data_IF_892901289578
#
_entry.id   IF_892901289578
#
_cell.length_a   1.000
_cell.length_b   1.000
_cell.length_c   1.000
_cell.angle_alpha   90.00
_cell.angle_beta   90.00
_cell.angle_gamma   90.00
#
_symmetry.space_group_name_H-M   'P 1'
#
loop_
_entity.id
_entity.type
_entity.pdbx_description
1 polymer ?
#
# COMPACT_ATOMS: atom_id res chain seq x y z
N UNK A 1 41.33 11.33 -16.69
CA UNK A 1 42.17 12.28 -17.45
C UNK A 1 43.22 11.78 -18.60
N UNK A 2 43.67 12.17 -19.87
CA UNK A 2 44.87 12.65 -20.04
C UNK A 2 45.30 10.50 -20.28
N UNK A 3 46.39 10.37 -20.96
CA UNK A 3 47.65 9.78 -20.89
C UNK A 3 48.51 10.50 -20.13
N UNK A 4 48.39 10.18 -18.60
CA UNK A 4 49.81 9.74 -18.39
C UNK A 4 49.16 8.25 -17.69
N UNK A 5 50.24 7.04 -18.01
CA UNK A 5 51.15 6.76 -17.75
C UNK A 5 51.02 5.90 -16.21
N UNK A 6 50.42 5.22 -15.59
CA UNK A 6 51.61 3.75 -16.13
C UNK A 6 51.39 2.34 -15.57
N UNK A 7 51.10 1.54 -16.44
CA UNK A 7 51.53 0.51 -16.32
C UNK A 7 51.59 -0.96 -15.49
N UNK A 8 51.38 -2.10 -15.16
CA UNK A 8 52.08 -2.81 -15.13
C UNK A 8 51.29 -3.81 -13.77
N UNK A 9 51.22 -5.52 -13.88
CA UNK A 9 50.83 -6.30 -14.57
C UNK A 9 49.78 -7.66 -14.64
N UNK A 10 49.94 -7.49 -15.99
CA UNK A 10 49.21 -9.46 -16.62
C UNK A 10 50.92 -9.99 -15.83
N UNK A 11 49.99 -11.63 -15.57
CA UNK A 11 49.74 -12.20 -16.93
C UNK A 11 48.70 -13.19 -16.95
N UNK A 12 48.72 -13.40 -17.85
CA UNK A 12 47.63 -14.96 -18.59
C UNK A 12 48.20 -15.83 -18.94
N UNK A 13 47.71 -16.81 -19.06
CA UNK A 13 48.17 -18.33 -20.21
C UNK A 13 48.58 -19.46 -18.75
N UNK A 14 48.01 -20.13 -18.58
CA UNK A 14 46.85 -21.58 -19.01
C UNK A 14 47.49 -22.79 -18.82
N UNK A 15 46.73 -23.68 -18.34
CA UNK A 15 46.30 -25.15 -18.87
C UNK A 15 45.38 -26.29 -19.13
N UNK A 16 45.07 -26.17 -20.30
CA UNK A 16 44.00 -27.06 -20.70
C UNK A 16 44.62 -28.64 -20.47
N UNK A 17 43.47 -29.50 -20.28
CA UNK A 17 43.66 -30.91 -20.90
C UNK A 17 43.67 -32.06 -19.67
N UNK A 18 42.15 -32.98 -20.16
CA UNK A 18 41.47 -33.84 -21.29
C UNK A 18 40.68 -34.52 -20.19
N UNK A 19 39.26 -34.81 -20.19
CA UNK A 19 38.40 -35.55 -21.36
C UNK A 19 38.61 -36.77 -21.86
N UNK A 20 37.43 -37.91 -21.98
CA UNK A 20 37.67 -38.91 -22.49
C UNK A 20 36.81 -40.15 -21.99
N UNK A 21 35.21 -39.56 -21.89
CA UNK A 21 34.49 -40.30 -22.72
C UNK A 21 34.35 -41.94 -22.68
N UNK A 22 33.11 -42.07 -22.56
CA UNK A 22 32.36 -43.43 -23.08
C UNK A 22 30.54 -43.35 -22.98
N UNK A 23 29.73 -43.64 -23.80
CA UNK A 23 28.15 -43.05 -23.90
C UNK A 23 27.32 -44.21 -23.95
N UNK A 24 25.98 -44.40 -23.40
CA UNK A 24 25.25 -45.10 -23.41
C UNK A 24 25.18 -45.92 -21.97
N UNK A 25 23.87 -46.06 -21.24
CA UNK A 25 22.44 -46.25 -21.61
C UNK A 25 21.63 -45.17 -20.57
N UNK A 26 20.14 -45.28 -21.46
CA UNK A 26 19.46 -45.71 -20.63
C UNK A 26 18.68 -45.90 -19.31
N UNK A 27 18.05 -44.77 -18.46
CA UNK A 27 17.05 -45.03 -17.71
C UNK A 27 16.26 -43.69 -17.67
N UNK A 28 15.32 -43.52 -18.39
CA UNK A 28 14.55 -43.11 -18.44
C UNK A 28 13.90 -42.40 -16.72
N UNK A 29 14.11 -41.71 -16.22
CA UNK A 29 13.25 -40.84 -14.74
C UNK A 29 12.36 -39.98 -15.01
N UNK A 30 10.86 -40.49 -15.11
CA UNK A 30 10.00 -40.18 -15.35
C UNK A 30 10.28 -38.20 -15.21
N UNK A 31 9.84 -37.82 -15.72
CA UNK A 31 9.48 -36.00 -15.75
C UNK A 31 8.20 -36.40 -14.31
N UNK A 32 8.61 -35.64 -12.85
CA UNK A 32 7.91 -35.30 -12.47
C UNK A 32 7.69 -33.75 -13.33
N UNK A 33 6.71 -33.73 -13.73
CA UNK A 33 6.10 -32.62 -13.92
C UNK A 33 5.64 -32.22 -12.91
N UNK A 34 6.35 -31.42 -12.25
CA UNK A 34 5.93 -30.49 -11.56
C UNK A 34 5.19 -29.28 -11.91
N UNK A 35 3.93 -29.20 -11.90
CA UNK A 35 2.97 -28.52 -12.27
C UNK A 35 3.54 -26.56 -11.94
N UNK A 36 4.61 -26.27 -12.84
CA UNK A 36 5.36 -25.16 -13.00
C UNK A 36 3.70 -24.18 -12.96
N UNK A 37 3.55 -23.45 -11.72
CA UNK A 37 2.66 -22.52 -11.39
C UNK A 37 2.76 -21.33 -12.95
N UNK A 38 1.93 -21.14 -13.60
CA UNK A 38 1.79 -19.81 -14.71
C UNK A 38 1.65 -18.60 -13.96
N UNK A 39 2.33 -17.65 -14.98
CA UNK A 39 2.63 -16.51 -14.55
C UNK A 39 1.50 -15.50 -14.12
N UNK A 40 0.21 -15.78 -14.64
CA UNK A 40 -0.85 -15.71 -13.96
C UNK A 40 -1.08 -15.52 -12.74
N UNK A 41 -0.98 -16.87 -12.66
CA UNK A 41 -1.39 -17.60 -10.89
C UNK A 41 -0.47 -17.00 -10.11
N UNK A 42 0.76 -17.06 -10.69
CA UNK A 42 2.13 -16.50 -9.63
C UNK A 42 2.12 -14.72 -9.22
N UNK A 43 1.63 -14.35 -10.30
CA UNK A 43 1.50 -12.55 -10.28
C UNK A 43 0.64 -12.13 -9.38
N UNK A 44 -0.31 -13.04 -9.30
CA UNK A 44 -1.96 -12.92 -8.60
C UNK A 44 -1.92 -13.32 -6.53
N UNK A 45 -0.86 -14.36 -6.98
CA UNK A 45 -0.83 -14.67 -5.55
C UNK A 45 0.32 -13.70 -4.54
N UNK A 46 1.20 -13.05 -5.53
CA UNK A 46 1.85 -12.51 -5.07
C UNK A 46 1.47 -11.11 -4.87
N UNK A 47 0.47 -10.57 -5.80
CA UNK A 47 -0.10 -8.95 -5.41
C UNK A 47 -0.86 -9.06 -4.21
N UNK A 48 -2.31 -10.18 -3.95
CA UNK A 48 -2.68 -10.64 -2.54
C UNK A 48 -1.56 -10.60 -1.45
N UNK A 49 -0.27 -11.26 -1.56
CA UNK A 49 0.23 -11.02 -0.42
C UNK A 49 1.14 -9.69 -0.11
N UNK A 50 1.28 -9.13 -1.30
CA UNK A 50 1.81 -7.55 -1.25
C UNK A 50 0.70 -7.00 -0.08
N UNK A 51 -0.48 -6.60 -0.52
CA UNK A 51 -1.26 -6.58 -0.20
C UNK A 51 -1.89 -6.56 1.78
N UNK A 52 -1.27 -8.23 1.71
CA UNK A 52 -1.63 -8.26 3.47
C UNK A 52 -0.57 -8.10 4.60
N UNK A 53 0.55 -7.65 3.90
CA UNK A 53 1.60 -7.03 4.63
C UNK A 53 1.21 -5.48 5.39
N UNK A 54 0.55 -5.03 4.93
CA UNK A 54 0.11 -3.80 5.81
C UNK A 54 -1.39 -3.83 6.45
N UNK A 55 -2.12 -5.11 6.56
CA UNK A 55 -3.13 -5.57 6.81
C UNK A 55 -2.65 -6.05 8.53
N UNK A 56 -1.40 -6.29 8.60
CA UNK A 56 -0.32 -7.15 9.84
C UNK A 56 -0.65 -5.67 11.04
N UNK A 57 -1.68 -6.78 11.80
CA UNK A 57 -2.26 -5.68 13.20
C UNK A 57 -2.47 -4.66 13.01
N UNK A 58 -3.59 -4.51 11.75
CA UNK A 58 -4.20 -2.92 11.60
C UNK A 58 -5.65 -3.11 12.63
N UNK A 59 -6.12 -3.74 12.65
CA UNK A 59 -7.47 -3.72 14.08
C UNK A 59 -6.73 -2.99 14.97
N UNK A 60 -5.96 -3.55 15.49
CA UNK A 60 -4.80 -2.98 16.79
C UNK A 60 -4.11 -1.46 16.68
N UNK A 61 -3.91 -1.66 15.38
CA UNK A 61 -3.68 -0.07 14.79
C UNK A 61 -5.24 1.08 15.10
N UNK A 62 -5.83 0.54 14.08
CA UNK A 62 -7.05 1.30 13.65
C UNK A 62 -7.89 1.28 15.64
N UNK A 63 -7.65 0.72 16.94
CA UNK A 63 -8.29 0.74 18.13
C UNK A 63 -7.36 1.67 18.86
N UNK A 64 -5.77 1.72 18.72
CA UNK A 64 -4.94 2.76 19.42
C UNK A 64 -5.54 4.26 18.76
N UNK A 65 -5.71 3.92 17.68
CA UNK A 65 -6.33 5.84 17.43
C UNK A 65 -7.59 6.47 17.42
N UNK A 66 -8.53 5.54 17.85
CA UNK A 66 -10.06 5.45 18.49
C UNK A 66 -9.37 5.55 20.27
N UNK A 67 -8.39 4.79 20.30
CA UNK A 67 -8.58 4.89 22.44
C UNK A 67 -8.55 6.20 22.54
N UNK A 68 -9.30 6.21 23.83
CA UNK A 68 -9.05 7.63 25.03
C UNK A 68 -7.72 8.02 25.22
N UNK A 69 -6.80 8.67 25.35
CA UNK A 69 -5.91 9.50 26.08
C UNK A 69 -5.50 8.63 27.50
N UNK A 70 -6.84 8.64 28.14
CA UNK A 70 -6.62 7.68 29.48
C UNK A 70 -6.18 6.29 29.53
N UNK A 71 -6.53 5.89 28.30
CA UNK A 71 -6.16 4.66 28.18
C UNK A 71 -5.02 4.41 27.58
N UNK A 72 -4.87 5.36 26.57
CA UNK A 72 -3.61 5.13 25.83
C UNK A 72 -2.07 5.03 26.99
N UNK A 73 -2.65 6.09 28.19
CA UNK A 73 -1.91 6.40 29.00
C UNK A 73 -1.66 5.29 30.00
N UNK A 74 -2.36 4.35 30.15
CA UNK A 74 -2.01 3.13 31.03
C UNK A 74 -1.89 2.12 29.84
N UNK A 75 -1.81 1.97 28.94
CA UNK A 75 -1.04 0.95 27.62
C UNK A 75 -0.08 1.63 27.09
N UNK A 76 0.60 2.31 27.25
CA UNK A 76 1.65 2.80 26.45
C UNK A 76 2.58 2.27 26.55
N UNK A 77 3.00 1.18 27.37
CA UNK A 77 4.67 0.31 26.85
C UNK A 77 3.93 -0.96 26.19
N UNK A 78 2.69 -1.18 26.16
CA UNK A 78 1.99 -1.70 25.62
C UNK A 78 1.88 -1.98 23.99
N UNK A 79 1.19 -0.60 23.99
CA UNK A 79 0.89 0.23 22.04
C UNK A 79 2.69 0.25 22.34
N UNK A 80 3.53 0.67 22.46
CA UNK A 80 4.98 1.41 21.45
C UNK A 80 5.60 -0.19 21.37
N UNK A 81 5.62 -1.18 22.10
CA UNK A 81 5.69 -2.81 21.93
C UNK A 81 4.97 -3.53 20.49
N UNK A 82 4.00 -3.16 20.39
CA UNK A 82 2.87 -3.35 19.88
C UNK A 82 3.49 -2.97 18.82
N UNK A 83 3.79 -1.94 18.34
CA UNK A 83 4.11 -0.67 16.96
C UNK A 83 5.67 -1.33 16.66
N UNK A 84 6.50 -1.25 17.30
CA UNK A 84 7.57 -2.06 17.43
C UNK A 84 7.84 -3.49 16.74
N UNK A 85 7.07 -4.47 17.30
CA UNK A 85 6.83 -5.45 16.43
C UNK A 85 6.04 -6.35 15.36
N UNK A 86 5.43 -5.00 15.23
CA UNK A 86 4.78 -4.64 13.77
C UNK A 86 5.27 -3.95 12.87
N UNK A 87 6.59 -3.37 13.06
CA UNK A 87 7.23 -2.87 12.10
C UNK A 87 7.89 -3.68 11.89
N UNK A 88 8.55 -4.71 12.77
CA UNK A 88 9.31 -5.84 12.43
C UNK A 88 8.56 -7.10 11.53
N UNK A 89 7.35 -7.36 11.83
CA UNK A 89 6.77 -8.67 11.01
C UNK A 89 6.31 -7.91 9.62
N UNK A 90 6.32 -6.65 9.46
CA UNK A 90 5.73 -5.68 7.94
C UNK A 90 7.27 -5.77 7.57
N UNK A 91 8.20 -5.60 7.93
CA UNK A 91 9.27 -5.66 7.12
C UNK A 91 9.94 -6.56 6.65
N UNK A 92 9.83 -8.15 7.61
CA UNK A 92 10.00 -9.44 7.03
C UNK A 92 8.85 -9.69 6.02
N UNK A 93 7.45 -9.56 5.82
CA UNK A 93 6.69 -9.77 4.98
C UNK A 93 7.14 -9.05 3.91
N UNK A 94 7.46 -7.84 3.75
CA UNK A 94 7.84 -7.02 2.60
C UNK A 94 9.19 -7.61 1.85
N UNK A 95 10.19 -8.34 2.80
CA UNK A 95 11.25 -8.62 2.52
C UNK A 95 11.36 -10.40 1.49
N UNK A 96 9.71 -11.01 1.68
CA UNK A 96 9.54 -12.02 1.26
C UNK A 96 8.72 -11.45 0.07
N UNK A 97 7.76 -10.67 0.29
CA UNK A 97 7.16 -10.27 -0.80
C UNK A 97 8.26 -9.65 -2.66
N UNK A 98 9.36 -9.33 -1.94
CA UNK A 98 10.39 -9.22 -2.64
C UNK A 98 11.49 -10.58 -3.41
N UNK A 99 11.42 -11.39 -2.62
CA UNK A 99 12.29 -12.71 -2.88
C UNK A 99 11.03 -13.31 -3.97
N UNK A 100 9.50 -13.61 -3.39
CA UNK A 100 8.46 -13.61 -4.53
C UNK A 100 7.99 -13.08 -5.95
N UNK A 101 8.98 -11.75 -5.68
CA UNK A 101 8.70 -10.83 -6.88
C UNK A 101 9.77 -11.70 -7.79
N UNK A 102 11.13 -11.55 -7.41
CA UNK A 102 12.02 -12.19 -8.63
C UNK A 102 11.93 -13.80 -9.17
N UNK A 103 10.83 -14.86 -8.24
CA UNK A 103 10.46 -15.65 -9.04
C UNK A 103 9.37 -15.51 -10.15
N UNK A 104 8.63 -14.86 -9.86
CA UNK A 104 7.24 -14.03 -10.51
C UNK A 104 7.78 -13.69 -12.07
N UNK A 105 8.64 -12.00 -11.82
CA UNK A 105 9.20 -12.09 -12.71
C UNK A 105 9.60 -12.87 -14.00
N UNK A 106 11.16 -13.99 -13.20
CA UNK A 106 11.55 -15.19 -14.03
C UNK A 106 10.13 -15.75 -14.58
N UNK A 107 9.14 -16.28 -14.45
CA UNK A 107 8.26 -16.89 -14.97
C UNK A 107 7.62 -15.97 -16.28
N UNK A 108 7.45 -14.76 -15.70
CA UNK A 108 7.01 -13.58 -16.95
C UNK A 108 7.95 -13.97 -17.93
N UNK A 109 9.63 -13.37 -17.84
CA UNK A 109 10.04 -13.34 -18.81
C UNK A 109 10.41 -14.65 -20.01
N UNK A 110 10.25 -15.64 -19.11
CA UNK A 110 9.76 -17.14 -19.80
C UNK A 110 8.72 -17.55 -20.06
N UNK A 111 7.66 -17.25 -19.80
CA UNK A 111 6.40 -16.73 -20.56
C UNK A 111 6.65 -15.93 -21.76
N UNK A 112 6.93 -14.67 -21.81
CA UNK A 112 7.11 -14.05 -23.04
C UNK A 112 8.20 -14.38 -24.31
N UNK A 113 9.15 -15.33 -23.87
CA UNK A 113 10.10 -15.90 -24.70
C UNK A 113 8.86 -17.12 -25.52
N UNK A 114 8.35 -17.51 -24.91
CA UNK A 114 7.57 -18.55 -25.06
C UNK A 114 5.97 -17.81 -26.41
N UNK A 115 5.86 -16.71 -26.06
CA UNK A 115 4.82 -15.64 -26.47
C UNK A 115 5.24 -14.62 -27.51
N UNK A 116 6.31 -14.55 -28.00
CA UNK A 116 6.75 -12.98 -28.20
C UNK A 116 5.90 -12.20 -28.70
N UNK A 117 5.07 -12.22 -29.26
CA UNK A 117 4.01 -11.40 -29.65
C UNK A 117 2.85 -11.50 -29.31
N UNK A 118 3.28 -11.73 -27.87
CA UNK A 118 1.63 -11.24 -26.73
C UNK A 118 2.27 -9.84 -26.41
N UNK A 119 1.28 -9.01 -26.78
CA UNK A 119 1.49 -7.37 -26.89
C UNK A 119 0.73 -7.42 -25.01
N UNK A 120 -0.33 -8.09 -24.56
CA UNK A 120 -0.91 -7.94 -23.69
C UNK A 120 0.64 -8.49 -22.26
N UNK A 121 1.02 -9.69 -22.07
CA UNK A 121 1.70 -9.62 -21.64
C UNK A 121 2.99 -9.23 -21.31
N UNK A 122 3.92 -8.44 -22.65
CA UNK A 122 4.70 -7.21 -22.80
C UNK A 122 4.50 -6.15 -21.77
N UNK A 123 3.15 -5.42 -21.77
CA UNK A 123 2.39 -4.52 -21.09
C UNK A 123 2.52 -4.92 -19.61
N UNK A 124 2.17 -5.98 -19.52
CA UNK A 124 2.35 -6.52 -17.83
C UNK A 124 3.38 -6.53 -17.28
N UNK A 125 4.32 -7.11 -17.94
CA UNK A 125 5.65 -6.96 -17.33
C UNK A 125 6.05 -5.59 -17.12
N UNK A 126 6.11 -4.61 -18.20
CA UNK A 126 6.25 -3.55 -18.13
C UNK A 126 6.21 -2.85 -16.72
N UNK A 127 4.70 -3.04 -16.76
CA UNK A 127 4.07 -3.10 -14.94
C UNK A 127 4.82 -3.69 -13.90
N UNK A 128 4.83 -4.42 -14.07
CA UNK A 128 5.70 -5.44 -13.21
C UNK A 128 7.04 -5.58 -12.57
N UNK A 129 8.11 -4.65 -13.63
CA UNK A 129 8.90 -3.99 -13.80
C UNK A 129 9.38 -3.15 -12.45
N UNK A 130 8.38 -1.85 -12.39
CA UNK A 130 8.10 -1.31 -11.10
C UNK A 130 7.92 -1.40 -9.96
N UNK A 131 7.35 -2.84 -9.62
CA UNK A 131 7.37 -3.52 -8.27
C UNK A 131 8.44 -2.99 -7.53
N UNK A 132 9.53 -3.51 -7.88
CA UNK A 132 10.45 -3.49 -7.22
C UNK A 132 11.02 -2.31 -5.76
N UNK A 133 10.86 -1.43 -6.59
CA UNK A 133 11.06 -0.01 -5.98
C UNK A 133 9.69 0.37 -5.32
N UNK A 134 8.50 0.20 -5.63
CA UNK A 134 7.10 0.34 -5.15
C UNK A 134 6.97 -0.19 -3.80
N UNK A 135 7.66 -1.99 -3.76
CA UNK A 135 7.89 -2.47 -2.45
C UNK A 135 8.73 -1.97 -1.82
N UNK A 136 10.04 -1.70 -2.17
CA UNK A 136 11.16 -0.64 -0.99
C UNK A 136 10.42 0.48 -0.29
N UNK A 137 9.55 1.48 -1.27
CA UNK A 137 8.79 2.38 -0.65
C UNK A 137 8.01 2.63 -0.06
N UNK A 138 7.14 1.35 0.07
CA UNK A 138 6.23 0.89 0.50
C UNK A 138 6.32 0.32 2.19
N UNK A 139 8.24 -0.78 2.08
CA UNK A 139 8.23 -1.46 3.02
C UNK A 139 8.90 -0.15 4.44
N UNK A 140 9.52 1.06 3.26
CA UNK A 140 10.15 2.19 4.24
C UNK A 140 8.90 3.03 4.84
N UNK A 141 7.93 3.61 4.13
CA UNK A 141 6.65 4.22 4.62
C UNK A 141 6.23 3.33 5.73
N UNK A 142 5.80 2.24 5.26
CA UNK A 142 5.12 1.40 6.42
C UNK A 142 6.09 1.38 7.97
N UNK A 143 7.15 1.06 7.58
CA UNK A 143 8.21 1.33 8.91
C UNK A 143 8.54 2.70 9.36
N UNK A 144 8.28 3.78 8.84
CA UNK A 144 8.34 5.08 9.23
C UNK A 144 7.03 5.50 9.83
N UNK A 145 5.75 5.41 9.48
CA UNK A 145 4.66 5.30 9.96
C UNK A 145 4.69 4.56 11.34
N UNK A 146 4.79 3.28 11.24
CA UNK A 146 4.47 3.03 12.60
C UNK A 146 5.46 3.68 13.59
N UNK A 147 6.62 3.95 13.33
CA UNK A 147 7.43 4.97 14.41
C UNK A 147 7.09 6.87 14.72
N UNK A 148 6.48 6.91 13.85
CA UNK A 148 5.79 8.41 13.88
C UNK A 148 4.82 8.36 15.10
N UNK A 149 3.50 6.90 14.85
CA UNK A 149 2.79 6.73 15.56
C UNK A 149 3.26 6.46 17.38
N UNK A 150 4.13 5.79 17.05
CA UNK A 150 4.70 5.35 18.69
C UNK A 150 5.19 6.80 18.60
N UNK A 151 5.73 8.08 18.21
CA UNK A 151 5.95 9.35 18.97
C UNK A 151 4.71 10.00 18.99
N UNK A 152 3.68 9.66 18.25
CA UNK A 152 2.20 10.49 18.69
C UNK A 152 1.85 10.08 19.92
N UNK A 153 1.74 9.02 20.13
CA UNK A 153 1.15 8.26 21.28
C UNK A 153 2.14 8.91 22.30
N UNK A 154 3.67 8.80 22.10
CA UNK A 154 4.05 9.66 23.67
C UNK A 154 3.77 11.43 23.61
N UNK A 155 3.97 11.92 22.54
CA UNK A 155 3.76 13.14 22.39
C UNK A 155 2.10 13.46 22.97
N UNK A 156 1.16 12.71 22.72
CA UNK A 156 -0.42 13.09 23.22
C UNK A 156 -0.47 12.82 24.73
N UNK A 157 0.30 11.66 25.38
CA UNK A 157 0.53 11.23 26.38
C UNK A 157 0.84 13.03 27.70
N UNK A 158 1.80 13.29 26.59
CA UNK A 158 2.64 14.14 27.37
C UNK A 158 2.21 15.69 27.02
N UNK A 159 1.09 16.20 25.84
CA UNK A 159 0.69 17.29 26.09
C UNK A 159 -0.93 16.73 26.47
N UNK A 160 -1.41 15.92 26.91
CA UNK A 160 -2.46 16.01 27.22
C UNK A 160 -3.31 17.21 27.89
N UNK A 161 -2.79 18.12 28.58
CA UNK A 161 -3.56 19.27 29.04
C UNK A 161 -3.22 20.43 28.40
N UNK A 162 -2.32 20.57 27.11
CA UNK A 162 -1.86 21.37 25.94
C UNK A 162 -3.04 21.09 24.91
N UNK A 163 -3.73 19.81 24.58
CA UNK A 163 -4.01 19.37 23.25
C UNK A 163 -5.56 19.25 24.19
N UNK A 164 -6.07 19.19 25.42
CA UNK A 164 -7.52 19.47 26.03
C UNK A 164 -8.32 20.75 25.65
N UNK A 165 -7.32 21.91 25.96
CA UNK A 165 -7.32 23.35 25.97
C UNK A 165 -7.67 23.50 24.50
N UNK A 166 -6.92 23.08 23.47
CA UNK A 166 -7.03 23.39 22.00
C UNK A 166 -8.09 23.05 21.54
N UNK A 167 -8.89 21.84 22.01
CA UNK A 167 -9.86 21.11 21.67
C UNK A 167 -11.66 21.32 23.01
N UNK A 168 -11.09 22.60 23.45
CA UNK A 168 -12.53 23.16 24.06
C UNK A 168 -12.79 22.13 25.17
N UNK A 169 -12.12 20.67 25.38
CA UNK A 169 -12.72 20.03 26.84
C UNK A 169 -13.48 18.84 26.22
N UNK A 170 -13.48 18.23 25.09
CA UNK A 170 -13.90 17.47 24.30
C UNK A 170 -12.89 15.99 24.57
N UNK A 171 -13.50 15.36 24.63
CA UNK A 171 -12.74 13.75 24.50
C UNK A 171 -11.47 13.95 23.88
N UNK A 172 -10.08 13.74 24.13
CA UNK A 172 -8.90 13.57 23.67
C UNK A 172 -8.51 12.21 23.39
N UNK A 173 -8.52 11.97 22.23
CA UNK A 173 -7.31 10.80 21.57
C UNK A 173 -6.14 11.15 20.99
N UNK A 174 -6.17 10.24 19.98
CA UNK A 174 -4.56 10.10 19.60
C UNK A 174 -4.48 11.60 18.58
N UNK A 175 -3.49 12.29 19.10
CA UNK A 175 -3.27 13.09 18.03
C UNK A 175 -2.51 12.52 16.92
N UNK A 176 -2.65 13.06 16.26
CA UNK A 176 -1.91 12.57 14.84
C UNK A 176 -1.22 13.58 14.10
N UNK A 177 0.56 13.75 13.99
CA UNK A 177 1.74 14.77 13.53
C UNK A 177 1.25 15.07 12.38
N UNK A 178 1.44 16.15 11.76
CA UNK A 178 1.98 16.12 9.99
C UNK A 178 2.50 15.34 9.37
N UNK A 179 3.53 14.76 10.53
CA UNK A 179 4.41 13.81 9.37
C UNK A 179 3.47 12.40 9.64
N UNK A 180 3.01 11.34 11.07
CA UNK A 180 1.97 10.97 10.35
C UNK A 180 1.00 11.00 9.12
N UNK A 181 0.42 11.87 9.25
CA UNK A 181 -0.48 12.50 8.13
C UNK A 181 0.13 11.88 6.46
N UNK A 182 1.46 13.08 6.77
CA UNK A 182 1.75 12.42 5.36
C UNK A 182 2.38 11.43 4.96
N UNK A 183 3.12 10.65 5.75
CA UNK A 183 3.45 8.87 5.88
C UNK A 183 2.04 8.16 5.50
N UNK A 184 0.84 8.29 6.22
CA UNK A 184 -0.09 7.71 5.39
C UNK A 184 -0.98 8.30 3.82
N UNK A 185 -0.54 9.85 3.30
CA UNK A 185 -0.85 9.99 2.18
C UNK A 185 0.24 9.53 1.63
N UNK A 186 1.23 8.93 1.69
CA UNK A 186 2.57 9.18 0.67
C UNK A 186 1.78 7.09 0.72
N UNK A 187 1.67 6.42 0.88
CA UNK A 187 1.36 5.16 0.93
C UNK A 187 0.47 4.75 -0.06
N UNK A 188 -1.16 5.45 0.56
CA UNK A 188 -1.99 5.57 -0.30
C UNK A 188 -2.16 5.78 -1.84
N UNK A 189 -1.12 6.90 -1.92
CA UNK A 189 -0.75 7.61 -3.52
C UNK A 189 0.21 6.65 -4.16
N UNK A 190 1.05 5.78 -3.39
CA UNK A 190 1.82 4.81 -4.20
C UNK A 190 0.28 3.62 -4.60
N UNK A 191 -0.32 3.37 -3.34
CA UNK A 191 -1.30 2.15 -3.69
C UNK A 191 -2.28 2.67 -4.76
N UNK A 192 -2.77 3.62 -5.20
CA UNK A 192 -3.66 4.49 -5.68
C UNK A 192 -2.76 4.07 -7.18
N UNK A 193 -1.54 4.34 -7.16
CA UNK A 193 -0.88 5.16 -8.61
C UNK A 193 -0.76 3.38 -9.15
N UNK A 194 -0.52 2.70 -8.53
CA UNK A 194 -0.15 1.32 -9.05
C UNK A 194 -1.34 0.56 -9.40
N UNK A 195 -2.38 0.90 -8.71
CA UNK A 195 -3.91 0.67 -8.55
C UNK A 195 -4.26 1.12 -10.27
N UNK A 196 -4.17 2.34 -10.77
CA UNK A 196 -4.63 3.15 -11.66
C UNK A 196 -3.40 2.77 -12.77
N UNK A 197 -2.23 2.45 -13.26
CA UNK A 197 -1.74 1.84 -14.20
C UNK A 197 -2.26 0.56 -14.51
N UNK A 198 -2.90 -0.58 -12.94
CA UNK A 198 -3.15 -2.03 -13.39
C UNK A 198 -4.73 -1.75 -13.99
N UNK A 199 -5.70 -0.86 -13.58
CA UNK A 199 -6.93 -0.54 -14.58
C UNK A 199 -6.54 0.22 -15.65
N UNK A 200 -5.48 0.93 -15.73
CA UNK A 200 -5.69 1.84 -17.41
C UNK A 200 -5.10 0.23 -18.28
N UNK A 201 -4.37 -0.37 -17.96
CA UNK A 201 -4.28 -1.58 -18.78
C UNK A 201 -4.98 -2.67 -18.99
N UNK A 202 -5.97 -3.20 -18.48
CA UNK A 202 -7.35 -3.32 -18.15
C UNK A 202 -8.19 -2.85 -18.85
N UNK A 203 -8.41 -2.05 -19.18
CA UNK A 203 -9.13 -1.17 -20.13
C UNK A 203 -8.65 -1.41 -21.29
N UNK A 204 -7.34 -1.04 -21.79
CA UNK A 204 -7.13 -1.88 -22.82
C UNK A 204 -7.27 -2.79 -23.57
N UNK A 205 -7.37 -4.04 -22.47
CA UNK A 205 -7.57 -5.32 -22.49
C UNK A 205 -9.02 -5.46 -22.49
N UNK A 206 -9.56 -4.74 -22.08
CA UNK A 206 -11.96 -5.08 -21.95
C UNK A 206 -12.17 -4.12 -22.99
N UNK A 207 -12.55 -4.28 -24.49
CA UNK A 207 -12.98 -3.74 -25.41
C UNK A 207 -14.69 -4.22 -25.13
N UNK A 208 -15.62 -2.38 -24.96
CA UNK A 208 -17.34 -2.64 -24.77
C UNK A 208 -17.67 -2.95 -25.99
N UNK A 209 -17.76 -4.93 -25.83
CA UNK A 209 -18.33 -5.88 -26.71
C UNK A 209 -19.19 -6.07 -25.58
N UNK A 210 -20.53 -7.13 -26.61
CA UNK A 210 -21.78 -7.84 -26.16
C UNK A 210 -21.26 -9.19 -24.65
N UNK A 211 -19.73 -9.90 -25.05
CA UNK A 211 -19.51 -11.14 -24.48
C UNK A 211 -18.33 -10.58 -23.33
N UNK A 212 -18.23 -9.18 -23.40
CA UNK A 212 -17.50 -8.82 -22.16
C UNK A 212 -18.06 -7.37 -21.55
N UNK A 213 -19.48 -7.46 -21.08
CA UNK A 213 -20.43 -6.31 -21.24
C UNK A 213 -20.18 -6.39 -19.58
N UNK A 214 -19.91 -7.56 -18.95
CA UNK A 214 -19.23 -7.67 -17.72
C UNK A 214 -18.49 -7.18 -17.01
N UNK A 215 -17.32 -7.33 -17.71
CA UNK A 215 -16.22 -7.37 -16.75
C UNK A 215 -16.03 -5.92 -17.15
N UNK A 216 -16.14 -5.09 -18.65
CA UNK A 216 -16.59 -3.66 -19.31
C UNK A 216 -16.91 -3.14 -17.86
N UNK A 217 -18.36 -3.66 -17.37
CA UNK A 217 -19.12 -2.63 -16.50
C UNK A 217 -17.92 -2.78 -15.19
N UNK A 218 -17.83 -4.01 -14.49
CA UNK A 218 -16.92 -4.24 -13.50
C UNK A 218 -15.81 -3.31 -13.35
N UNK A 219 -14.52 -3.19 -14.68
CA UNK A 219 -13.76 -2.25 -14.72
C UNK A 219 -14.27 -0.38 -14.59
N UNK A 220 -15.17 -0.63 -15.36
CA UNK A 220 -15.34 0.91 -15.40
C UNK A 220 -15.93 1.15 -13.78
N UNK A 221 -16.85 0.51 -12.92
CA UNK A 221 -17.20 0.68 -11.37
C UNK A 221 -15.73 0.92 -10.80
N UNK A 222 -14.49 0.16 -11.13
CA UNK A 222 -13.27 -0.39 -10.04
C UNK A 222 -12.63 1.27 -10.43
N UNK A 223 -12.95 1.32 -11.47
CA UNK A 223 -12.12 3.04 -12.08
C UNK A 223 -12.55 4.08 -11.62
N UNK A 224 -14.08 4.03 -11.53
CA UNK A 224 -14.52 4.99 -10.96
C UNK A 224 -14.84 5.26 -9.09
N UNK A 225 -14.55 4.57 -8.54
CA UNK A 225 -14.10 4.22 -7.34
C UNK A 225 -12.82 4.55 -6.63
N UNK A 226 -11.46 3.84 -7.63
CA UNK A 226 -10.55 4.33 -7.46
C UNK A 226 -9.97 6.40 -7.65
N UNK A 227 -10.66 7.18 -8.95
CA UNK A 227 -10.75 8.36 -9.09
C UNK A 227 -11.35 9.00 -7.59
N UNK A 228 -12.60 8.37 -7.27
CA UNK A 228 -13.09 8.88 -5.62
C UNK A 228 -12.48 8.61 -4.86
N UNK A 229 -11.87 7.52 -4.77
CA UNK A 229 -10.94 7.85 -3.08
C UNK A 229 -9.56 8.71 -3.53
N UNK A 230 -8.87 8.94 -4.42
CA UNK A 230 -8.13 10.33 -5.06
C UNK A 230 -9.08 11.24 -5.03
N UNK A 231 -10.25 11.56 -5.19
CA UNK A 231 -10.90 13.04 -4.99
C UNK A 231 -11.18 12.90 -3.39
N UNK A 232 -11.30 12.33 -2.61
CA UNK A 232 -11.28 12.17 -0.98
C UNK A 232 -9.94 12.88 -0.62
N UNK A 233 -9.00 11.64 -1.24
CA UNK A 233 -7.69 12.17 -0.44
C UNK A 233 -7.24 13.63 -0.46
N UNK A 234 -7.78 14.55 -2.01
CA UNK A 234 -7.55 15.51 -2.26
C UNK A 234 -8.60 16.69 -1.10
N UNK A 235 -9.68 16.08 -0.71
CA UNK A 235 -10.29 16.70 0.43
C UNK A 235 -9.68 16.84 1.73
N UNK A 236 -8.76 16.23 2.27
CA UNK A 236 -8.24 16.47 3.42
C UNK A 236 -7.19 17.45 3.59
N UNK A 237 -6.67 17.61 2.36
CA UNK A 237 -5.81 18.62 2.07
C UNK A 237 -6.50 20.05 1.54
N UNK A 238 -7.84 20.24 1.00
CA UNK A 238 -8.10 21.52 1.24
C UNK A 238 -8.71 21.92 2.49
N UNK A 239 -8.83 21.01 3.77
CA UNK A 239 -9.59 20.92 5.15
C UNK A 239 -8.18 21.57 5.58
N UNK A 240 -6.57 20.69 5.38
CA UNK A 240 -5.68 21.21 6.16
C UNK A 240 -5.06 22.96 5.69
N UNK A 241 -5.12 23.14 4.35
CA UNK A 241 -4.42 24.14 3.70
C UNK A 241 -5.16 25.30 3.19
N UNK A 242 -5.37 26.22 3.86
CA UNK A 242 -6.22 27.42 4.08
C UNK A 242 -5.71 28.20 2.72
N UNK A 243 -4.29 28.28 2.65
CA UNK A 243 -3.71 29.17 1.55
C UNK A 243 -3.84 28.46 0.07
N UNK A 244 -4.01 27.30 -0.70
CA UNK A 244 -4.04 27.00 -2.09
C UNK A 244 -5.30 26.73 -2.44
N UNK A 245 -6.35 26.85 -1.37
CA UNK A 245 -7.95 26.38 -1.86
C UNK A 245 -8.44 26.03 -3.23
N UNK A 246 -8.18 27.50 -4.32
CA UNK A 246 -8.41 27.19 -5.13
C UNK A 246 -7.77 26.44 -6.50
N UNK A 247 -6.66 26.07 -6.01
CA UNK A 247 -6.03 25.08 -7.05
C UNK A 247 -6.04 23.74 -6.31
N UNK A 248 -6.43 23.00 -5.31
CA UNK A 248 -6.79 22.04 -4.40
C UNK A 248 -8.24 21.99 -4.59
N UNK A 249 -9.05 22.29 -4.91
CA UNK A 249 -10.26 22.67 -5.39
C UNK A 249 -10.17 22.14 -6.76
N UNK A 250 -9.49 22.61 -7.73
CA UNK A 250 -9.60 22.05 -9.12
C UNK A 250 -8.99 20.68 -9.45
N UNK A 251 -8.09 20.60 -8.11
CA UNK A 251 -7.69 18.98 -8.47
C UNK A 251 -8.73 18.11 -8.04
N UNK A 252 -9.50 18.78 -6.84
CA UNK A 252 -10.74 17.67 -6.46
C UNK A 252 -11.92 17.67 -7.71
N UNK A 253 -11.99 18.63 -8.49
CA UNK A 253 -12.55 18.36 -9.54
C UNK A 253 -12.13 18.02 -10.60
N UNK A 254 -11.26 17.90 -11.14
CA UNK A 254 -10.35 17.14 -12.04
C UNK A 254 -10.72 15.22 -11.70
N UNK A 255 -10.09 15.06 -10.17
CA UNK A 255 -10.45 13.77 -10.16
C UNK A 255 -11.79 13.35 -10.07
N UNK A 256 -12.36 14.15 -9.66
CA UNK A 256 -14.17 13.81 -9.49
C UNK A 256 -14.44 13.71 -11.11
N UNK A 257 -14.15 14.14 -11.82
CA UNK A 257 -14.70 14.50 -13.48
C UNK A 257 -14.22 12.87 -14.21
N UNK A 258 -12.67 12.64 -13.84
CA UNK A 258 -12.25 11.25 -14.26
C UNK A 258 -13.38 10.14 -13.56
N UNK A 259 -14.03 10.23 -12.25
CA UNK A 259 -14.88 9.48 -11.32
C UNK A 259 -16.27 9.54 -12.45
N UNK A 260 -16.44 10.89 -12.63
CA UNK A 260 -18.46 11.12 -13.35
C UNK A 260 -17.80 10.69 -14.87
N UNK A 261 -16.41 10.47 -15.68
CA UNK A 261 -16.65 10.28 -16.35
C UNK A 261 -16.93 8.56 -17.12
N UNK A 262 -16.20 7.53 -16.15
CA UNK A 262 -16.46 6.31 -16.39
C UNK A 262 -18.12 5.95 -16.21
N UNK A 263 -18.94 6.83 -15.27
CA UNK A 263 -20.10 6.41 -14.87
C UNK A 263 -21.36 7.04 -16.10
N UNK A 264 -20.66 8.19 -16.85
CA UNK A 264 -21.22 8.27 -18.37
C UNK A 264 -20.77 7.73 -19.21
N UNK A 265 -20.18 7.07 -19.55
CA UNK A 265 -19.77 5.91 -20.61
C UNK A 265 -20.72 4.78 -20.34
N UNK A 266 -20.99 3.97 -19.05
CA UNK A 266 -21.62 3.14 -18.87
C UNK A 266 -23.14 3.88 -19.62
N UNK A 267 -23.60 4.75 -18.98
CA UNK A 267 -25.13 5.78 -19.39
C UNK A 267 -24.92 5.41 -20.97
N UNK A 268 -24.22 5.75 -21.34
CA UNK A 268 -24.22 5.37 -23.42
C UNK A 268 -24.10 4.02 -23.70
N UNK A 269 -23.95 3.35 -22.71
CA UNK A 269 -24.48 2.09 -23.28
C UNK A 269 -25.59 1.22 -22.71
N UNK A 270 -26.50 2.20 -21.78
CA UNK A 270 -27.65 1.88 -21.33
C UNK A 270 -28.34 0.29 -22.28
N UNK A 271 -28.95 0.71 -23.69
CA UNK A 271 -29.73 -0.46 -24.52
C UNK A 271 -28.95 -1.37 -23.93
N UNK A 272 -27.49 -1.60 -24.02
CA UNK A 272 -27.26 -2.85 -23.84
C UNK A 272 -26.95 -3.29 -22.44
N UNK A 273 -26.78 -2.55 -20.98
CA UNK A 273 -27.00 -2.81 -19.79
C UNK A 273 -28.45 -3.53 -19.45
N UNK A 274 -29.37 -3.64 -20.77
CA UNK A 274 -30.96 -4.61 -20.43
C UNK A 274 -30.32 -5.86 -19.96
N UNK A 275 -29.25 -6.17 -20.16
CA UNK A 275 -28.80 -7.63 -20.16
C UNK A 275 -28.60 -8.11 -18.36
N UNK A 276 -28.22 -7.05 -18.29
CA UNK A 276 -27.93 -7.19 -16.26
C UNK A 276 -29.89 -7.11 -15.52
N UNK A 277 -29.30 -8.01 -14.39
CA UNK A 277 -30.88 -8.00 -13.66
C UNK A 277 -31.53 -6.97 -13.88
N UNK A 278 -32.93 -6.73 -13.34
CA UNK A 278 -34.10 -6.40 -12.79
C UNK A 278 -33.70 -5.17 -11.51
N UNK A 279 -33.37 -5.47 -11.01
CA UNK A 279 -32.62 -5.20 -9.77
C UNK A 279 -31.38 -4.31 -9.98
N UNK A 280 -30.33 -4.69 -10.71
CA UNK A 280 -28.84 -4.40 -10.90
C UNK A 280 -29.48 -2.76 -11.69
N UNK A 281 -30.22 -2.69 -13.00
CA UNK A 281 -29.67 -1.56 -13.47
C UNK A 281 -30.67 -0.50 -13.15
N UNK A 282 -31.60 -0.57 -12.53
CA UNK A 282 -32.29 0.87 -11.72
C UNK A 282 -31.26 1.16 -10.50
N UNK A 283 -30.61 0.32 -9.49
CA UNK A 283 -29.56 1.12 -8.96
C UNK A 283 -28.33 1.40 -9.78
N UNK A 284 -27.85 0.89 -10.72
CA UNK A 284 -26.57 1.58 -11.25
C UNK A 284 -27.21 2.92 -12.66
N UNK A 285 -28.02 2.80 -12.47
CA UNK A 285 -29.34 4.31 -12.77
C UNK A 285 -29.01 5.45 -11.32
N UNK A 286 -29.64 5.02 -10.73
CA UNK A 286 -29.35 6.20 -9.50
C UNK A 286 -28.07 6.42 -8.99
N UNK A 287 -27.17 5.43 -9.48
CA UNK A 287 -25.49 5.91 -9.02
C UNK A 287 -25.17 6.79 -9.81
N UNK A 288 -25.54 6.70 -11.46
CA UNK A 288 -25.07 7.65 -12.50
C UNK A 288 -25.87 8.65 -12.21
N UNK A 289 -26.83 8.71 -11.83
CA UNK A 289 -27.42 10.10 -11.60
C UNK A 289 -27.38 10.86 -10.56
N UNK A 290 -26.77 10.44 -9.57
CA UNK A 290 -26.12 10.80 -8.29
C UNK A 290 -24.77 11.52 -9.02
N UNK A 291 -23.98 10.56 -9.32
CA UNK A 291 -22.66 11.28 -9.63
C UNK A 291 -23.01 12.34 -10.74
N UNK A 292 -23.80 12.61 -11.98
CA UNK A 292 -23.87 13.95 -12.25
C UNK A 292 -24.39 14.89 -11.24
N UNK A 293 -25.26 14.83 -10.62
CA UNK A 293 -26.11 15.86 -9.89
C UNK A 293 -24.88 16.73 -9.06
N UNK A 294 -24.07 15.56 -8.21
CA UNK A 294 -22.83 15.76 -7.50
C UNK A 294 -21.74 16.60 -8.63
N UNK A 295 -21.52 16.28 -9.69
CA UNK A 295 -20.74 17.19 -10.73
C UNK A 295 -21.31 18.62 -10.73
N UNK A 296 -22.86 18.82 -11.00
CA UNK A 296 -23.11 20.04 -11.26
C UNK A 296 -22.99 21.01 -9.88
N UNK A 297 -22.98 20.02 -9.13
CA UNK A 297 -23.20 21.09 -7.56
C UNK A 297 -22.06 21.51 -7.35
N UNK A 298 -20.70 20.43 -7.93
CA UNK A 298 -19.45 20.81 -7.29
C UNK A 298 -18.80 22.02 -8.27
N UNK A 299 -19.02 21.92 -9.56
CA UNK A 299 -19.09 23.20 -10.85
C UNK A 299 -19.87 24.44 -10.13
N UNK A 300 -21.05 24.32 -10.05
CA UNK A 300 -21.67 25.34 -9.57
C UNK A 300 -20.94 26.54 -8.67
N UNK A 301 -20.59 25.32 -7.03
CA UNK A 301 -20.19 25.82 -6.21
C UNK A 301 -18.19 26.66 -6.46
N UNK A 302 -17.73 26.05 -7.33
CA UNK A 302 -16.94 26.24 -8.04
C UNK A 302 -16.65 27.62 -8.63
N UNK A 303 -17.35 27.81 -9.39
CA UNK A 303 -18.18 29.04 -10.19
C UNK A 303 -18.38 30.23 -9.68
N UNK A 304 -18.95 29.82 -8.04
CA UNK A 304 -19.21 30.70 -7.43
C UNK A 304 -18.05 30.87 -5.89
N UNK A 305 -17.05 30.21 -5.68
CA UNK A 305 -15.90 30.61 -4.94
C UNK A 305 -15.06 31.48 -6.01
N UNK A 306 -15.04 31.45 -7.28
CA UNK A 306 -14.26 31.76 -8.19
C UNK A 306 -14.94 33.73 -8.46
N UNK A 307 -16.34 34.04 -8.52
CA UNK A 307 -16.45 35.12 -8.39
C UNK A 307 -16.92 35.54 -7.40
N UNK A 308 -16.59 34.73 -5.69
CA UNK A 308 -16.61 35.65 -4.77
C UNK A 308 -18.44 35.85 -4.40
N UNK A 309 -19.23 34.59 -4.47
CA UNK A 309 -20.44 34.86 -4.35
C UNK A 309 -20.83 33.85 -4.07
N UNK A 310 -20.57 32.66 -3.63
CA UNK A 310 -20.84 31.52 -2.38
C UNK A 310 -21.36 32.17 -1.13
N UNK A 311 -22.88 31.75 -1.13
CA UNK A 311 -23.56 32.58 -0.02
C UNK A 311 -23.62 31.99 1.25
N UNK A 312 -23.10 30.53 1.34
CA UNK A 312 -22.81 29.62 1.91
C UNK A 312 -21.30 29.52 2.65
N UNK A 313 -20.88 29.37 3.81
CA UNK A 313 -19.35 28.80 3.94
C UNK A 313 -18.85 27.88 3.33
N UNK A 314 -18.03 28.18 2.35
CA UNK A 314 -17.21 26.93 1.87
C UNK A 314 -16.94 25.63 2.55
N UNK A 315 -16.42 26.12 3.93
CA UNK A 315 -15.69 24.74 4.63
C UNK A 315 -17.44 24.07 5.04
N UNK A 316 -19.02 24.32 4.96
CA UNK A 316 -19.89 23.66 5.00
C UNK A 316 -19.81 22.95 3.84
N UNK A 317 -20.26 23.66 2.61
CA UNK A 317 -20.26 22.67 1.27
C UNK A 317 -19.38 21.67 1.45
N UNK A 318 -18.03 22.04 1.25
CA UNK A 318 -16.84 21.22 1.27
C UNK A 318 -17.11 19.44 2.34
N UNK A 319 -17.62 20.39 3.44
CA UNK A 319 -18.47 18.28 4.35
C UNK A 319 -19.19 18.33 3.61
N UNK A 320 -20.58 19.18 3.09
CA UNK A 320 -21.48 18.04 2.49
C UNK A 320 -20.83 17.23 1.21
N UNK A 321 -20.29 17.56 0.37
CA UNK A 321 -19.25 17.34 -1.03
C UNK A 321 -18.70 16.15 -0.16
N UNK A 322 -17.89 15.99 0.82
CA UNK A 322 -17.19 14.81 1.22
C UNK A 322 -18.22 13.52 1.62
N UNK A 323 -19.50 14.03 2.68
CA UNK A 323 -20.75 12.95 2.97
C UNK A 323 -21.20 12.65 1.44
N UNK A 324 -21.33 13.48 0.60
CA UNK A 324 -21.86 12.67 -0.73
C UNK A 324 -21.08 11.64 -1.39
N UNK A 325 -19.62 11.84 -1.72
CA UNK A 325 -17.86 11.04 -2.18
C UNK A 325 -18.68 10.07 -1.65
N UNK A 326 -18.33 10.14 -0.13
CA UNK A 326 -18.72 8.84 0.56
C UNK A 326 -19.51 7.81 0.51
N UNK A 327 -20.47 8.50 0.21
CA UNK A 327 -22.15 8.35 0.03
C UNK A 327 -21.93 7.33 -1.02
N UNK A 328 -21.16 7.87 -2.66
CA UNK A 328 -21.30 7.41 -3.42
C UNK A 328 -19.81 6.49 -3.54
N UNK A 329 -19.01 6.46 -3.09
CA UNK A 329 -17.92 5.29 -2.67
C UNK A 329 -18.71 3.69 -2.33
N UNK A 330 -19.29 4.25 -0.86
CA UNK A 330 -20.46 3.39 -0.32
C UNK A 330 -21.28 2.71 -1.46
N UNK A 331 -21.72 3.19 -2.45
CA UNK A 331 -22.42 2.82 -3.20
C UNK A 331 -22.68 2.14 -4.35
N UNK A 332 -21.34 2.65 -4.96
CA UNK A 332 -20.32 1.49 -6.41
C UNK A 332 -19.71 0.71 -5.73
N UNK A 333 -19.03 0.37 -4.39
CA UNK A 333 -18.70 -0.71 -3.62
C UNK A 333 -19.76 -2.03 -3.47
N UNK A 334 -20.81 -1.17 -3.26
CA UNK A 334 -22.25 -2.48 -2.95
C UNK A 334 -22.35 -2.98 -4.79
N UNK A 335 -22.19 -2.10 -5.54
CA UNK A 335 -22.29 -2.55 -7.12
C UNK A 335 -20.95 -3.50 -7.54
N UNK A 336 -20.26 -3.29 -6.89
CA UNK A 336 -18.78 -4.18 -7.44
C UNK A 336 -19.16 -5.41 -6.42
N UNK A 337 -19.96 -6.07 -5.00
CA UNK A 337 -20.37 -6.51 -4.38
C UNK A 337 -21.03 -7.63 -5.21
N UNK A 338 -22.07 -7.21 -5.99
CA UNK A 338 -23.31 -8.08 -6.91
C UNK A 338 -22.27 -8.68 -7.85
N UNK A 339 -21.44 -8.27 -8.40
CA UNK A 339 -20.21 -9.01 -9.21
C UNK A 339 -19.60 -9.87 -9.11
N UNK A 340 -19.54 -10.08 -7.26
CA UNK A 340 -18.33 -11.12 -6.56
C UNK A 340 -17.41 -10.33 -6.53
N UNK A 341 -16.53 -8.83 -7.02
CA UNK A 341 -15.03 -8.64 -7.05
C UNK A 341 -14.92 -8.02 -5.45
N UNK A 342 -16.14 -7.75 -4.58
CA UNK A 342 -15.93 -8.00 -2.94
C UNK A 342 -16.65 -8.48 -2.20
N UNK A 343 -16.03 -9.21 -1.20
CA UNK A 343 -16.68 -9.98 -0.21
C UNK A 343 -16.88 -8.77 1.20
N UNK A 344 -18.41 -8.64 1.53
CA UNK A 344 -18.31 -8.05 2.92
C UNK A 344 -17.92 -8.67 3.70
N UNK A 345 -17.41 -8.61 4.63
CA UNK A 345 -16.52 -9.03 5.91
C UNK A 345 -17.51 -8.63 6.77
N UNK A 346 -18.93 -9.69 6.89
CA UNK A 346 -20.12 -9.29 7.52
C UNK A 346 -19.79 -9.67 9.18
N UNK A 347 -18.96 -10.18 9.60
CA UNK A 347 -18.94 -11.15 10.49
C UNK A 347 -17.15 -11.75 10.83
N UNK A 348 -16.38 -12.23 12.16
CA UNK A 348 -15.26 -12.53 11.89
C UNK A 348 -14.86 -13.69 11.63
N UNK A 349 -16.16 -14.37 11.04
CA UNK A 349 -16.21 -15.81 10.59
C UNK A 349 -16.80 -16.05 8.80
N UNK A 350 -16.80 -14.84 8.74
CA UNK A 350 -16.69 -14.35 7.08
C UNK A 350 -14.85 -13.98 6.77
N UNK A 351 -14.06 -13.99 7.50
CA UNK A 351 -12.33 -13.73 7.14
C UNK A 351 -12.39 -14.84 6.28
N UNK A 352 -12.25 -14.92 4.83
CA UNK A 352 -11.88 -16.49 4.37
C UNK A 352 -10.65 -16.67 5.33
N UNK A 353 -11.00 -18.07 5.35
CA UNK A 353 -9.95 -19.11 5.90
C UNK A 353 -8.60 -18.67 5.57
N UNK A 354 -7.32 -18.16 6.10
CA UNK A 354 -6.09 -18.22 5.30
C UNK A 354 -5.80 -19.47 4.72
N UNK A 355 -5.52 -19.51 3.18
CA UNK A 355 -4.59 -20.57 2.60
C UNK A 355 -3.85 -20.84 3.64
N UNK A 356 -3.77 -22.44 3.60
CA UNK A 356 -3.00 -23.07 4.25
C UNK A 356 -1.35 -22.54 4.23
N UNK A 357 -0.93 -22.15 2.95
CA UNK A 357 0.31 -21.47 2.13
C UNK A 357 -0.01 -20.32 2.47
N UNK A 358 -0.46 -19.66 3.50
CA UNK A 358 -0.39 -17.94 3.60
C UNK A 358 -0.38 -18.48 5.51
N UNK A 359 -0.71 -19.43 5.82
CA UNK A 359 -0.17 -19.08 7.76
C UNK A 359 1.07 -19.46 7.16
N UNK A 360 1.16 -20.84 6.41
CA UNK A 360 3.13 -20.68 6.62
C UNK A 360 3.65 -19.43 6.44
N UNK A 361 3.19 -18.19 5.31
CA UNK A 361 3.76 -17.33 4.91
C UNK A 361 4.17 -16.19 6.19
N UNK A 362 2.39 -16.13 6.82
CA UNK A 362 2.66 -15.25 8.11
C UNK A 362 3.28 -15.77 9.34
N UNK A 363 3.54 -17.25 9.87
CA UNK A 363 4.12 -17.57 10.07
C UNK A 363 5.94 -17.94 10.35
N UNK A 364 6.00 -17.82 8.97
CA UNK A 364 7.22 -17.56 8.42
C UNK A 364 7.80 -16.23 8.70
N UNK A 365 7.10 -15.00 8.39
CA UNK A 365 7.41 -13.65 8.60
C UNK A 365 7.61 -13.42 10.23
N UNK A 366 6.32 -14.30 11.30
CA UNK A 366 6.60 -14.02 12.18
C UNK A 366 7.61 -14.70 13.13
N UNK A 367 7.87 -15.91 12.38
CA UNK A 367 9.68 -16.34 12.91
C UNK A 367 10.71 -15.82 12.72
N UNK A 368 10.76 -14.75 11.25
CA UNK A 368 11.68 -14.22 11.06
C UNK A 368 11.46 -12.89 11.48
N UNK A 369 10.58 -12.28 11.86
CA UNK A 369 10.67 -11.32 12.95
C UNK A 369 11.15 -12.07 14.44
N UNK A 370 10.46 -12.74 14.98
CA UNK A 370 11.15 -13.26 16.17
C UNK A 370 12.42 -13.69 15.85
N UNK A 371 13.11 -14.08 15.33
CA UNK A 371 14.79 -13.97 14.85
C UNK A 371 15.56 -12.95 14.95
N UNK A 372 14.78 -11.85 14.37
CA UNK A 372 15.20 -10.18 14.39
C UNK A 372 15.31 -9.89 15.51
N UNK A 373 14.15 -9.89 16.47
CA UNK A 373 14.20 -9.42 17.97
C UNK A 373 15.38 -10.14 18.98
N UNK A 374 15.46 -11.41 18.43
CA UNK A 374 16.49 -11.67 19.35
C UNK A 374 17.89 -11.72 19.16
N UNK A 375 17.92 -11.25 17.42
CA UNK A 375 19.42 -11.24 17.29
C UNK A 375 19.32 -9.66 17.84
N UNK A 376 18.63 -8.28 17.66
CA UNK A 376 19.14 -7.63 18.24
C UNK A 376 18.99 -7.11 19.86
N UNK A 377 17.88 -7.92 20.57
CA UNK A 377 18.31 -8.17 22.13
C UNK A 377 19.73 -8.58 22.57
N UNK A 378 20.28 -9.86 21.43
CA UNK A 378 21.49 -10.63 21.82
C UNK A 378 22.95 -9.31 21.53
N UNK A 379 21.98 -8.51 20.42
CA UNK A 379 23.37 -7.41 19.89
C UNK A 379 23.61 -5.99 20.97
N UNK A 380 22.43 -6.04 21.46
CA UNK A 380 22.03 -5.48 23.14
C UNK A 380 22.80 -5.58 23.95
N UNK A 381 22.47 -7.05 24.26
CA UNK A 381 23.31 -7.50 25.94
C UNK A 381 24.92 -7.33 25.33
N UNK A 382 25.60 -7.73 24.30
CA UNK A 382 26.56 -8.05 23.92
C UNK A 382 27.28 -6.64 24.43
N UNK A 383 26.44 -5.64 23.74
CA UNK A 383 26.76 -4.38 23.90
C UNK A 383 27.07 -3.37 25.14
N UNK A 384 26.09 -3.93 26.10
CA UNK A 384 26.09 -3.85 27.70
C UNK A 384 27.36 -4.58 28.16
N UNK A 385 27.44 -5.77 27.82
CA UNK A 385 29.15 -6.85 28.87
C UNK A 385 30.00 -6.35 28.08
N UNK A 386 29.70 -5.12 26.66
CA UNK A 386 31.45 -4.65 26.66
C UNK A 386 31.50 -3.26 27.60
N UNK A 387 30.45 -2.85 27.46
CA UNK A 387 30.84 -1.81 28.55
C UNK A 387 30.56 -1.90 29.89
N UNK A 388 30.49 -2.85 30.66
CA UNK A 388 30.74 -3.06 31.49
C UNK A 388 32.39 -4.16 32.31
N UNK A 389 33.19 -4.41 30.53
CA UNK A 389 34.08 -4.58 31.20
C UNK A 389 34.94 -3.45 30.96
N UNK A 390 34.40 -2.46 30.33
CA UNK A 390 35.11 -1.42 30.02
C UNK A 390 35.31 -0.24 31.54
N UNK A 391 34.12 -0.96 32.46
CA UNK A 391 33.99 -0.27 33.74
C UNK A 391 35.12 -0.78 34.56
N UNK A 392 35.25 -2.10 34.13
CA UNK A 392 36.55 -2.89 35.35
C UNK A 392 37.56 -2.74 34.92
N UNK A 393 38.11 -1.62 34.40
CA UNK A 393 39.65 -1.59 34.74
C UNK A 393 40.19 -1.06 35.61
N UNK A 394 41.61 -1.57 36.35
CA UNK A 394 41.47 -1.14 37.37
C UNK A 394 42.00 0.33 37.48
N UNK A 395 42.13 1.29 38.38
CA UNK A 395 43.09 2.76 38.64
C UNK A 395 43.55 2.15 39.27
N UNK A 396 44.77 2.54 38.32
CA UNK A 396 46.28 2.60 39.06
C UNK A 396 46.42 4.22 39.60
N UNK A 397 46.87 3.88 41.49
CA UNK A 397 47.03 4.65 42.51
C UNK A 397 47.85 5.39 41.52
N UNK A 398 47.82 6.85 41.19
CA UNK A 398 49.10 7.64 41.35
C UNK A 398 49.70 8.34 42.78
N UNK A 399 50.25 7.15 43.70
CA UNK A 399 50.70 8.35 44.79
C UNK A 399 51.92 8.57 44.64
N UNK A 400 52.32 9.47 43.96
CA UNK A 400 53.98 10.02 44.11
C UNK A 400 53.89 11.39 43.27
N UNK A 401 53.93 13.05 44.92
CA UNK A 401 54.21 13.80 44.47
C UNK A 401 54.68 14.45 45.96
N UNK A 402 56.27 14.17 46.44
CA UNK A 402 57.12 14.31 46.96
C UNK A 402 58.46 13.84 46.62
N UNK A 403 59.19 14.60 45.65
CA UNK A 403 60.58 14.63 46.01
C UNK A 403 61.10 15.68 44.64
N UNK A 404 60.84 16.66 44.28
CA UNK A 404 61.95 17.59 44.24
C UNK A 404 61.85 18.95 43.90
#
# INVERSE_FOLDING_TARGET
MKQFNTRLKTPVITANIVAGILAATLTATPALAQNQEDYATMRAKFQHNVDRCDLINVQQIVQIQTMPVADLKKQQKDIQALLKQTREYRQACYEEAKNALADVMAAGFAESEKKPNDTTLALQLELDEQLPELLDMRQRISGELLESMSDDVTYTIKNERKLKRQQKGKDLYLYESDRTASLIKQDMGIVLSVEGRQLQLDELLTPPTKSNLEEFVKLKLKKSMHYLARTLMIYEDVQAEKRHVPVLLAKLRSEYLYAAGQMNELTAMDPKLSAFSDEMRPSMQQLINRIQLLELDIEGALRDLRNNSMEEDPSNWLSEVYQDLSQLSLAIKTQLQWFGVEQVVTSEEDLPDLPKDLEAFIEKAEEAGKKAIEAEKAKAEKAKAEKTKDAEAPKKDDADKKAK
#
